data_IF_200201009570
#
_entry.id   IF_200201009570
#
_cell.length_a   1.000
_cell.length_b   1.000
_cell.length_c   1.000
_cell.angle_alpha   90.00
_cell.angle_beta   90.00
_cell.angle_gamma   90.00
#
_symmetry.space_group_name_H-M   'P 1'
#
loop_
_entity.id
_entity.type
_entity.pdbx_description
1 polymer ?
#
# COMPACT_ATOMS: atom_id res chain seq x y z
N UNK A 1 -30.30 9.43 -4.64
CA UNK A 1 -29.04 9.30 -3.82
C UNK A 1 -28.12 8.50 -4.42
N UNK A 2 -26.82 9.64 -5.16
CA UNK A 2 -25.96 8.92 -5.73
C UNK A 2 -24.52 8.04 -4.65
N UNK A 3 -24.66 6.82 -5.17
CA UNK A 3 -23.38 5.99 -4.17
C UNK A 3 -21.96 6.37 -5.18
N UNK A 4 -21.32 6.98 -4.13
CA UNK A 4 -20.15 7.46 -4.24
C UNK A 4 -19.54 6.05 -4.17
N UNK A 5 -18.75 6.07 -5.24
CA UNK A 5 -18.71 4.00 -5.26
C UNK A 5 -17.35 3.98 -3.93
N UNK A 6 -16.78 4.70 -3.55
CA UNK A 6 -16.14 4.37 -2.47
C UNK A 6 -16.51 4.64 -1.05
N UNK A 7 -18.12 4.66 -0.98
CA UNK A 7 -18.64 4.66 0.37
C UNK A 7 -19.45 3.35 0.63
N UNK A 8 -18.62 2.50 1.04
CA UNK A 8 -18.94 1.11 1.61
C UNK A 8 -18.68 0.69 2.69
N UNK A 9 -19.07 -0.20 3.16
CA UNK A 9 -18.99 -0.80 4.63
C UNK A 9 -17.78 -1.13 4.36
N UNK A 10 -16.98 -1.48 4.06
CA UNK A 10 -15.37 -1.71 3.83
C UNK A 10 -14.56 -0.86 4.18
N UNK A 11 -14.72 0.29 3.35
CA UNK A 11 -14.33 1.96 3.46
C UNK A 11 -14.93 2.29 4.74
N UNK A 12 -15.77 2.07 5.55
CA UNK A 12 -16.72 2.82 6.71
C UNK A 12 -15.62 2.74 8.00
N UNK A 13 -15.67 3.26 8.73
CA UNK A 13 -15.55 3.72 10.18
C UNK A 13 -15.95 2.97 11.45
N UNK A 14 -17.03 2.24 11.02
CA UNK A 14 -17.97 1.59 11.83
C UNK A 14 -18.18 -0.07 12.14
N UNK A 15 -17.30 -0.33 10.44
CA UNK A 15 -17.49 -2.07 10.17
C UNK A 15 -15.95 -2.43 10.59
N UNK A 16 -15.73 -3.46 10.91
CA UNK A 16 -15.06 -4.54 11.26
C UNK A 16 -15.21 -6.17 9.91
N UNK A 17 -14.24 -6.18 9.29
CA UNK A 17 -14.63 -7.27 8.54
C UNK A 17 -14.08 -8.46 9.36
N UNK A 18 -14.80 -9.52 8.95
CA UNK A 18 -14.57 -11.18 9.62
C UNK A 18 -13.62 -11.66 8.74
N UNK A 19 -12.97 -12.77 8.93
CA UNK A 19 -12.00 -14.11 8.51
C UNK A 19 -10.63 -13.15 9.27
N UNK A 20 -10.11 -13.52 7.96
CA UNK A 20 -8.01 -13.25 8.35
C UNK A 20 -7.68 -11.81 7.92
N UNK A 21 -7.55 -10.96 8.94
CA UNK A 21 -6.89 -9.37 9.01
C UNK A 21 -8.07 -8.93 8.64
N UNK A 22 -9.30 -9.40 9.27
CA UNK A 22 -10.04 -8.48 9.04
C UNK A 22 -10.94 -7.79 7.72
N UNK A 23 -10.96 -8.79 6.66
CA UNK A 23 -11.02 -8.33 5.52
C UNK A 23 -11.71 -9.13 4.39
N UNK A 24 -12.76 -10.15 5.13
CA UNK A 24 -13.36 -10.96 4.57
C UNK A 24 -14.93 -9.91 3.83
N UNK A 25 -15.36 -10.98 3.25
CA UNK A 25 -16.71 -10.70 2.26
C UNK A 25 -17.52 -9.74 3.32
N UNK A 26 -17.51 -10.38 4.76
CA UNK A 26 -18.83 -10.53 5.64
C UNK A 26 -17.90 -9.73 6.68
N UNK A 27 -18.79 -8.69 7.54
CA UNK A 27 -18.28 -8.34 8.45
C UNK A 27 -19.02 -7.63 9.38
N UNK A 28 -18.52 -6.87 11.04
CA UNK A 28 -19.90 -7.13 11.15
C UNK A 28 -19.98 -4.91 11.91
N UNK A 29 -20.83 -4.69 11.29
CA UNK A 29 -21.54 -3.01 11.52
C UNK A 29 -21.27 -2.79 13.07
N UNK A 30 -20.82 -1.66 13.63
CA UNK A 30 -20.62 -1.59 15.01
C UNK A 30 -21.65 0.19 15.33
N UNK A 31 -22.36 0.46 14.02
CA UNK A 31 -22.69 1.92 13.99
C UNK A 31 -24.16 1.64 14.79
N UNK A 32 -24.70 0.42 15.05
CA UNK A 32 -26.06 -0.14 15.48
C UNK A 32 -25.71 -0.80 17.14
N UNK A 33 -25.94 -0.51 18.10
CA UNK A 33 -25.89 -1.17 19.06
C UNK A 33 -25.67 -2.83 19.03
N UNK A 34 -25.16 -3.89 19.98
CA UNK A 34 -25.52 -5.14 19.23
C UNK A 34 -26.70 -6.14 20.04
N UNK A 35 -27.41 -6.72 19.29
CA UNK A 35 -28.66 -7.06 19.39
C UNK A 35 -28.81 -8.20 20.27
N UNK A 36 -29.04 -8.16 21.73
CA UNK A 36 -29.26 -8.61 22.85
C UNK A 36 -30.21 -9.86 22.46
N UNK A 37 -30.55 -10.76 23.06
CA UNK A 37 -31.45 -12.11 22.91
C UNK A 37 -30.67 -13.19 23.64
N UNK A 38 -32.06 -13.97 24.43
CA UNK A 38 -31.66 -15.08 25.44
C UNK A 38 -30.42 -16.03 25.20
N UNK A 39 -30.44 -16.55 23.92
CA UNK A 39 -29.34 -17.05 23.00
C UNK A 39 -28.27 -16.24 22.75
N UNK A 40 -27.69 -14.91 23.13
CA UNK A 40 -27.14 -14.27 22.81
C UNK A 40 -27.24 -13.05 23.84
N UNK A 41 -26.34 -13.30 25.08
CA UNK A 41 -26.86 -12.51 26.33
C UNK A 41 -25.80 -11.11 26.21
N UNK A 42 -24.48 -11.53 25.44
CA UNK A 42 -23.76 -10.64 24.97
C UNK A 42 -23.79 -9.55 23.98
N UNK A 43 -24.89 -10.19 23.22
CA UNK A 43 -25.26 -8.98 22.44
C UNK A 43 -24.34 -9.46 20.82
N UNK A 44 -25.14 -9.62 19.87
CA UNK A 44 -24.33 -9.54 18.00
C UNK A 44 -24.45 -8.52 17.38
N UNK A 45 -23.62 -7.90 17.03
CA UNK A 45 -23.60 -6.76 15.94
C UNK A 45 -23.97 -7.25 15.35
N UNK A 46 -25.04 -6.15 14.20
CA UNK A 46 -25.12 -6.54 12.41
C UNK A 46 -24.14 -6.89 11.57
N UNK A 47 -24.48 -8.31 10.99
CA UNK A 47 -23.44 -8.30 9.90
C UNK A 47 -23.92 -8.10 8.64
N UNK A 48 -23.22 -7.47 7.95
CA UNK A 48 -23.63 -6.75 6.54
C UNK A 48 -22.19 -6.97 6.09
N UNK A 49 -22.23 -7.01 4.07
CA UNK A 49 -21.45 -7.24 3.29
C UNK A 49 -20.65 -5.89 3.17
N UNK A 50 -19.58 -6.32 2.68
CA UNK A 50 -18.59 -5.57 2.64
C UNK A 50 -18.57 -4.45 1.67
N UNK A 51 -19.40 -4.65 0.61
CA UNK A 51 -20.02 -3.64 -0.27
C UNK A 51 -21.13 -3.04 0.14
N UNK A 52 -21.66 -3.13 0.63
CA UNK A 52 -23.24 -2.63 1.88
C UNK A 52 -23.10 -0.83 1.41
N UNK A 53 -24.19 -0.11 1.75
CA UNK A 53 -23.92 1.15 1.92
C UNK A 53 -25.45 1.58 2.88
N UNK A 54 -24.91 2.78 3.74
CA UNK A 54 -25.78 3.15 5.06
C UNK A 54 -25.65 4.68 4.53
N UNK A 55 -26.80 5.50 4.75
CA UNK A 55 -26.93 7.09 4.99
C UNK A 55 -25.61 7.40 6.21
N UNK A 56 -25.26 6.67 7.18
CA UNK A 56 -24.29 6.76 8.40
C UNK A 56 -22.98 6.45 7.91
N UNK A 57 -22.54 6.29 6.86
CA UNK A 57 -21.30 6.42 6.59
C UNK A 57 -20.04 7.00 7.07
N UNK A 58 -19.25 6.65 7.47
CA UNK A 58 -18.25 7.85 8.21
C UNK A 58 -16.93 7.12 7.38
N UNK A 59 -16.22 8.00 6.85
CA UNK A 59 -14.85 7.27 6.22
C UNK A 59 -13.73 6.81 7.64
N UNK A 60 -13.36 6.19 6.98
CA UNK A 60 -12.06 5.37 8.23
C UNK A 60 -10.67 6.32 7.75
N UNK A 61 -10.59 6.87 9.12
CA UNK A 61 -9.68 7.71 8.80
C UNK A 61 -8.22 7.52 8.72
N UNK A 62 -7.99 5.89 8.87
CA UNK A 62 -6.61 5.13 9.62
C UNK A 62 -6.30 4.25 8.30
N UNK A 63 -7.49 4.21 7.55
CA UNK A 63 -7.07 2.91 6.34
C UNK A 63 -6.75 3.99 4.95
N UNK A 64 -5.28 4.13 4.49
CA UNK A 64 -5.16 5.10 3.53
C UNK A 64 -5.70 3.43 2.75
N UNK A 65 -6.43 3.69 1.77
CA UNK A 65 -6.43 2.55 0.42
C UNK A 65 -5.05 2.12 0.23
N UNK A 66 -4.33 1.31 0.32
CA UNK A 66 -3.07 0.63 -0.34
C UNK A 66 -3.76 0.55 -1.46
N UNK A 67 -3.15 1.65 -2.72
CA UNK A 67 -3.58 1.73 -3.94
C UNK A 67 -5.46 2.15 -4.56
N UNK A 68 -5.41 3.67 -4.35
CA UNK A 68 -5.73 4.48 -5.29
C UNK A 68 -5.57 5.47 -5.61
N UNK A 69 -4.82 5.13 -6.39
CA UNK A 69 -3.65 6.26 -7.61
C UNK A 69 -4.40 7.70 -7.70
N UNK A 70 -4.79 8.26 -6.99
CA UNK A 70 -5.43 9.67 -6.95
C UNK A 70 -4.06 10.51 -6.87
N UNK A 71 -3.78 11.34 -7.82
CA UNK A 71 -2.56 12.31 -8.05
C UNK A 71 -2.13 12.58 -6.60
N UNK A 72 -1.15 12.13 -6.32
CA UNK A 72 -0.27 12.27 -5.28
C UNK A 72 1.12 12.65 -6.17
N UNK A 73 0.78 13.54 -6.83
CA UNK A 73 2.17 14.55 -7.91
C UNK A 73 3.30 13.96 -7.17
N UNK A 74 4.16 14.01 -7.71
CA UNK A 74 5.55 13.74 -6.88
C UNK A 74 6.03 15.49 -6.92
N UNK A 75 5.28 16.44 -7.34
CA UNK A 75 5.91 17.40 -7.03
C UNK A 75 5.66 18.06 -5.47
N UNK A 76 4.66 17.87 -5.01
CA UNK A 76 4.39 17.98 -3.47
C UNK A 76 5.48 17.72 -2.41
N UNK A 77 5.87 16.50 -2.83
CA UNK A 77 6.84 16.41 -1.96
C UNK A 77 8.27 16.79 -2.28
N UNK A 78 8.57 17.40 -0.96
CA UNK A 78 10.10 17.67 -1.14
C UNK A 78 11.08 17.52 -0.58
N UNK A 79 12.02 16.92 -1.00
CA UNK A 79 13.53 16.37 -0.37
C UNK A 79 14.67 16.76 -0.25
N UNK A 80 15.25 18.15 0.56
CA UNK A 80 16.23 18.51 0.56
C UNK A 80 16.01 19.97 -0.20
N UNK A 81 14.72 20.81 0.12
CA UNK A 81 14.29 21.87 0.10
C UNK A 81 14.25 21.23 -1.99
N UNK A 82 13.66 20.31 -2.67
CA UNK A 82 13.72 20.48 -4.05
C UNK A 82 12.95 19.02 -4.26
N UNK A 83 11.55 19.02 -5.21
CA UNK A 83 10.34 18.57 -5.35
C UNK A 83 11.69 16.85 -5.96
N UNK A 84 10.72 15.31 -5.30
CA UNK A 84 11.13 14.29 -5.47
C UNK A 84 11.71 13.78 -7.07
N UNK A 85 10.20 14.83 -7.65
CA UNK A 85 10.09 14.20 -8.88
C UNK A 85 11.47 14.86 -10.02
N UNK A 86 11.72 15.93 -9.55
CA UNK A 86 13.69 16.46 -9.82
C UNK A 86 14.20 15.48 -9.44
N UNK A 87 14.44 15.42 -8.13
CA UNK A 87 15.52 14.48 -7.38
C UNK A 87 15.48 13.20 -8.58
N UNK A 88 14.39 12.18 -8.79
CA UNK A 88 14.26 11.31 -9.65
C UNK A 88 14.95 11.53 -11.36
N UNK A 89 14.58 12.67 -11.66
CA UNK A 89 15.36 12.67 -13.26
C UNK A 89 16.42 12.79 -13.13
N UNK A 90 16.84 13.54 -11.90
CA UNK A 90 18.88 13.77 -11.91
C UNK A 90 19.20 12.24 -11.55
N UNK A 91 18.35 11.51 -10.75
CA UNK A 91 18.99 9.75 -10.73
C UNK A 91 19.12 8.78 -12.15
N UNK A 92 17.55 9.15 -12.35
CA UNK A 92 17.58 8.52 -14.04
C UNK A 92 18.58 9.27 -15.15
N UNK A 93 19.18 10.44 -15.08
CA UNK A 93 19.70 10.86 -16.02
C UNK A 93 21.27 10.62 -15.53
N UNK A 94 21.79 10.46 -14.59
CA UNK A 94 22.98 9.62 -13.97
C UNK A 94 23.10 8.41 -14.36
N UNK A 95 22.07 7.62 -14.37
CA UNK A 95 22.06 6.05 -14.63
C UNK A 95 22.11 6.37 -16.11
N UNK A 96 21.62 7.07 -17.12
CA UNK A 96 21.78 7.08 -18.51
C UNK A 96 23.05 8.08 -18.80
N UNK A 97 24.19 8.71 -18.46
CA UNK A 97 25.34 8.79 -18.27
C UNK A 97 26.37 7.93 -17.43
N UNK A 98 25.98 7.04 -16.82
CA UNK A 98 26.85 5.92 -17.16
C UNK A 98 26.83 5.04 -17.87
N UNK A 99 25.91 4.64 -18.99
CA UNK A 99 26.41 4.45 -20.54
C UNK A 99 27.15 4.81 -21.03
N UNK A 100 28.66 4.61 -20.60
CA UNK A 100 29.49 5.40 -22.18
C UNK A 100 30.07 4.03 -22.13
N UNK A 101 30.68 3.49 -23.15
CA UNK A 101 31.68 1.91 -23.16
C UNK A 101 32.67 2.90 -22.74
N UNK A 102 33.13 2.68 -21.83
CA UNK A 102 34.48 2.41 -21.45
C UNK A 102 35.44 0.98 -22.08
N UNK A 103 36.31 1.49 -22.43
CA UNK A 103 37.27 0.41 -22.80
C UNK A 103 37.57 -0.86 -21.50
N UNK A 104 36.94 -2.07 -21.50
CA UNK A 104 37.50 -3.11 -20.61
C UNK A 104 38.93 -2.50 -20.59
N UNK A 105 39.47 -2.70 -19.51
CA UNK A 105 40.81 -3.12 -18.76
C UNK A 105 41.29 -4.14 -18.85
N UNK A 106 42.76 -4.79 -19.97
CA UNK A 106 43.43 -5.60 -19.80
C UNK A 106 43.68 -6.51 -18.78
N UNK A 107 42.92 -7.96 -19.15
CA UNK A 107 43.49 -8.77 -17.80
C UNK A 107 45.03 -8.88 -17.95
N UNK A 108 45.61 -9.33 -16.53
CA UNK A 108 46.56 -8.87 -15.87
C UNK A 108 47.12 -10.39 -17.43
N UNK A 109 48.57 -10.16 -17.46
CA UNK A 109 49.09 -11.16 -18.17
C UNK A 109 49.70 -12.35 -16.57
N UNK A 110 49.33 -13.54 -17.13
CA UNK A 110 49.25 -14.87 -16.38
C UNK A 110 50.67 -15.19 -15.65
N UNK A 111 51.35 -14.38 -14.38
CA UNK A 111 52.45 -14.93 -13.62
C UNK A 111 51.96 -16.37 -13.51
N UNK A 112 53.11 -17.24 -13.89
CA UNK A 112 52.54 -18.28 -13.85
C UNK A 112 53.22 -19.02 -12.18
N UNK A 113 52.41 -19.76 -11.53
CA UNK A 113 52.96 -20.27 -10.38
C UNK A 113 53.46 -21.53 -10.95
N UNK A 114 54.98 -21.39 -10.77
CA UNK A 114 56.06 -22.71 -11.32
C UNK A 114 56.90 -22.76 -9.90
N UNK A 115 55.62 -23.14 -8.45
CA UNK A 115 56.24 -24.04 -7.85
C UNK A 115 55.62 -24.84 -7.38
N UNK A 116 55.66 -25.95 -8.31
CA UNK A 116 55.18 -27.09 -8.35
C UNK A 116 56.47 -27.75 -9.06
N UNK A 117 58.05 -28.04 -8.35
CA UNK A 117 58.33 -29.83 -8.67
C UNK A 117 59.32 -29.28 -7.25
N UNK A 118 59.94 -30.77 -7.22
CA UNK A 118 60.57 -31.38 -6.36
C UNK A 118 61.85 -31.36 -6.36
#
# INVERSE_FOLDING_TARGET
MALRRSEICYSCRHWLGGGVRERGPKGQCRRYPPVVTDRAPAGVFPTTLSTDWCGEWLRNAGVKPESDPGPDTDEDVMVDDRPLAAVRADAAAAKQAGARPGKQPAPPPDEGNLYDDL
#
